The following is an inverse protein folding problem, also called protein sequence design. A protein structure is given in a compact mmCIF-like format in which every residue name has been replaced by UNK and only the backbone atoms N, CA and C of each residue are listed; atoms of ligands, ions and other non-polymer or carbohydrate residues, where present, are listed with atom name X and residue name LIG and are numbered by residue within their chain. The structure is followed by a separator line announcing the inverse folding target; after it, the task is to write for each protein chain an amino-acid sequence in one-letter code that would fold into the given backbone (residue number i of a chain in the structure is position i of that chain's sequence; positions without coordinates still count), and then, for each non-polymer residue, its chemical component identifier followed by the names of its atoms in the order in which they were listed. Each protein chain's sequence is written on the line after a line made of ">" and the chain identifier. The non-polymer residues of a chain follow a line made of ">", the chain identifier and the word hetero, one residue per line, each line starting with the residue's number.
data_IF_476385537875
#
_entry.id   IF_476385537875
#
_cell.length_a   1.000
_cell.length_b   1.000
_cell.length_c   1.000
_cell.angle_alpha   90.00
_cell.angle_beta   90.00
_cell.angle_gamma   90.00
#
_symmetry.space_group_name_H-M   'P 1'
#
loop_
_entity.id
_entity.type
_entity.pdbx_description
1 polymer ?
#
# COMPACT_ATOMS: atom_id res chain seq x y z
N UNK A 1 -14.36 1.19 -9.16
CA UNK A 1 -13.13 1.08 -10.19
C UNK A 1 -12.90 0.04 -9.50
N UNK A 2 -12.32 -1.35 -10.14
CA UNK A 2 -11.24 -2.50 -10.29
C UNK A 2 -9.66 -2.16 -10.01
N UNK A 3 -9.17 -2.73 -9.07
CA UNK A 3 -7.52 -2.40 -8.86
C UNK A 3 -7.09 -3.15 -10.56
N UNK A 4 -6.08 -2.73 -11.11
CA UNK A 4 -5.19 -2.97 -12.12
C UNK A 4 -4.15 -2.39 -12.00
N UNK A 5 -3.25 -3.21 -11.08
CA UNK A 5 -1.47 -2.60 -11.36
C UNK A 5 -0.80 -2.83 -12.66
N UNK A 6 -1.14 -3.16 -13.69
CA UNK A 6 -0.57 -3.43 -15.08
C UNK A 6 -0.53 -4.91 -15.20
N UNK A 7 0.02 -5.57 -16.19
CA UNK A 7 0.17 -6.45 -16.42
C UNK A 7 1.61 -7.37 -17.20
N UNK A 8 1.77 -8.43 -17.12
CA UNK A 8 2.97 -9.03 -17.12
C UNK A 8 3.72 -8.65 -16.19
N UNK A 9 5.28 -8.63 -16.76
CA UNK A 9 5.89 -8.16 -15.63
C UNK A 9 6.65 -6.48 -15.44
N UNK A 10 5.64 -5.65 -15.88
CA UNK A 10 5.61 -4.00 -16.34
C UNK A 10 4.39 -3.90 -14.93
N UNK A 11 4.46 -4.10 -13.73
CA UNK A 11 3.36 -3.51 -13.04
C UNK A 11 3.74 -2.96 -11.50
N UNK A 12 3.08 -1.82 -10.62
CA UNK A 12 3.56 -1.23 -9.66
C UNK A 12 2.25 -1.69 -8.81
N UNK A 13 2.54 -1.47 -7.36
CA UNK A 13 1.61 -0.87 -6.14
C UNK A 13 2.05 0.35 -5.41
N UNK A 14 1.55 1.30 -6.51
CA UNK A 14 1.68 2.34 -6.22
C UNK A 14 1.02 3.09 -4.85
N UNK A 15 1.73 4.15 -4.11
CA UNK A 15 1.00 4.73 -2.83
C UNK A 15 1.63 6.07 -2.55
N UNK A 16 0.66 6.89 -2.62
CA UNK A 16 1.22 8.00 -2.04
C UNK A 16 0.94 8.72 -1.16
N UNK A 17 1.77 9.83 -0.26
CA UNK A 17 0.98 10.52 0.61
C UNK A 17 1.36 11.77 0.45
N UNK A 18 0.59 12.44 0.91
CA UNK A 18 0.08 14.05 0.83
C UNK A 18 -0.45 14.47 -0.95
N UNK A 19 -1.12 15.12 -1.46
CA UNK A 19 -1.30 15.52 -2.69
C UNK A 19 -0.58 16.53 -3.76
N UNK A 20 0.31 17.43 -2.61
CA UNK A 20 0.43 18.92 -3.46
C UNK A 20 1.93 19.30 -3.20
N UNK A 21 2.57 19.32 -4.54
CA UNK A 21 4.11 19.83 -4.72
C UNK A 21 4.26 21.09 -3.58
N UNK A 22 5.81 20.76 -2.50
CA UNK A 22 6.60 19.59 -2.91
C UNK A 22 6.38 18.50 -1.66
N UNK A 23 5.75 18.62 -1.23
CA UNK A 23 5.13 17.29 -0.05
C UNK A 23 4.82 16.33 -0.53
N UNK A 24 4.47 16.30 -1.94
CA UNK A 24 3.55 14.89 -2.81
C UNK A 24 5.23 14.16 -2.63
N UNK A 25 4.67 12.51 -1.83
CA UNK A 25 5.63 11.62 -1.84
C UNK A 25 4.83 10.11 -2.48
N UNK A 26 5.42 9.59 -3.54
CA UNK A 26 5.41 8.27 -4.31
C UNK A 26 5.74 7.20 -3.86
N UNK A 27 5.24 6.18 -3.16
CA UNK A 27 6.30 4.87 -3.06
C UNK A 27 5.56 3.68 -3.76
N UNK A 28 6.23 2.79 -4.33
CA UNK A 28 6.17 1.16 -4.62
C UNK A 28 6.19 0.27 -3.32
N UNK A 29 4.71 -0.18 -2.96
CA UNK A 29 4.41 -0.81 -2.20
C UNK A 29 4.69 -2.64 -2.55
N UNK A 30 5.01 -3.21 -3.52
CA UNK A 30 4.83 -3.89 -4.01
C UNK A 30 5.63 -5.23 -3.32
N UNK A 31 6.94 -5.08 -2.75
CA UNK A 31 7.50 -5.89 -2.12
C UNK A 31 7.32 -5.66 -0.54
N UNK A 32 6.85 -4.76 0.01
CA UNK A 32 6.41 -4.92 1.09
C UNK A 32 5.90 -5.76 2.21
N UNK A 33 6.36 -5.96 3.04
CA UNK A 33 6.30 -6.62 4.15
C UNK A 33 5.11 -6.74 5.27
N UNK A 34 3.94 -7.11 4.90
CA UNK A 34 2.69 -6.85 6.34
C UNK A 34 1.75 -7.72 6.37
N UNK A 35 0.06 -6.96 6.61
CA UNK A 35 -0.93 -7.19 6.67
C UNK A 35 -1.52 -6.49 5.30
N UNK A 36 -2.66 -7.47 4.86
CA UNK A 36 -3.79 -6.89 3.87
C UNK A 36 -4.88 -7.44 4.35
N UNK A 37 -5.73 -6.87 4.16
CA UNK A 37 -7.48 -6.98 4.20
C UNK A 37 -7.95 -6.80 2.83
N UNK A 38 -8.84 -7.79 2.48
CA UNK A 38 -10.05 -7.72 1.30
C UNK A 38 -11.31 -7.11 1.73
N UNK A 39 -12.03 -6.72 1.10
CA UNK A 39 -12.97 -6.16 1.18
C UNK A 39 -14.22 -6.18 -0.05
N UNK A 40 -15.39 -7.17 0.48
CA UNK A 40 -16.17 -6.57 -0.52
C UNK A 40 -17.51 -6.05 -0.45
N UNK A 41 -18.45 -5.77 -0.69
CA UNK A 41 -19.60 -4.50 -0.81
C UNK A 41 -20.22 -4.74 0.99
N UNK A 42 -20.03 -6.04 1.46
CA UNK A 42 -20.56 -5.90 2.66
C UNK A 42 -19.34 -5.71 4.32
N UNK A 43 -18.24 -5.74 3.49
CA UNK A 43 -17.06 -5.77 5.02
C UNK A 43 -16.27 -6.57 4.83
N UNK A 44 -15.11 -6.47 5.20
CA UNK A 44 -13.77 -6.68 5.24
C UNK A 44 -13.96 -8.72 5.33
N UNK A 45 -13.90 -9.26 3.98
CA UNK A 45 -14.25 -10.85 3.67
C UNK A 45 -12.81 -11.74 4.07
N UNK A 46 -11.35 -11.33 4.15
CA UNK A 46 -10.39 -11.99 4.28
C UNK A 46 -8.96 -11.05 4.77
N UNK A 47 -8.03 -11.69 5.58
CA UNK A 47 -7.48 -10.93 6.26
C UNK A 47 -6.13 -11.93 5.70
N UNK A 48 -5.11 -11.68 5.09
CA UNK A 48 -3.59 -12.46 4.48
C UNK A 48 -2.25 -11.41 4.86
N UNK A 49 -1.64 -12.28 5.21
CA UNK A 49 -0.05 -12.34 5.77
C UNK A 49 0.89 -12.30 4.30
N UNK A 50 1.90 -10.92 4.23
CA UNK A 50 2.72 -11.18 3.12
C UNK A 50 3.76 -11.03 3.74
N UNK A 51 4.90 -12.21 3.63
CA UNK A 51 6.05 -12.49 4.43
C UNK A 51 7.46 -12.72 3.49
N UNK A 52 7.24 -13.31 2.24
CA UNK A 52 7.29 -13.34 1.45
C UNK A 52 8.76 -12.35 0.12
N UNK A 53 9.12 -12.88 -0.50
CA UNK A 53 10.21 -11.14 -1.39
C UNK A 53 9.03 -10.88 -2.24
N UNK A 54 8.13 -11.58 -2.91
CA UNK A 54 7.09 -10.89 -3.49
C UNK A 54 6.03 -10.25 -2.76
N UNK A 55 6.11 -9.64 -1.29
CA UNK A 55 5.45 -8.82 -0.57
C UNK A 55 3.90 -8.82 -0.81
N UNK A 56 3.30 -7.21 -0.45
CA UNK A 56 1.86 -7.30 -0.25
C UNK A 56 1.21 -7.63 -1.98
N UNK A 57 2.57 -6.69 -2.68
CA UNK A 57 1.86 -6.64 -4.13
C UNK A 57 1.53 -8.21 -4.53
N UNK A 58 2.38 -8.81 -4.63
CA UNK A 58 2.29 -10.38 -4.75
C UNK A 58 0.92 -11.38 -4.62
N UNK A 59 1.14 -10.82 -3.57
CA UNK A 59 -0.07 -11.30 -2.79
C UNK A 59 -1.48 -11.00 -3.24
N UNK A 60 -1.56 -9.55 -3.35
CA UNK A 60 -3.03 -9.18 -3.66
C UNK A 60 -2.73 -9.22 -5.53
N UNK A 61 -2.02 -9.51 -6.46
CA UNK A 61 -2.21 -10.15 -7.64
C UNK A 61 -2.58 -11.46 -7.63
N UNK A 62 -2.15 -12.55 -6.72
CA UNK A 62 -2.44 -13.28 -6.43
C UNK A 62 -4.30 -13.52 -6.42
N UNK A 63 -4.87 -12.93 -5.75
CA UNK A 63 -5.76 -13.00 -5.17
C UNK A 63 -6.61 -12.32 -6.12
N UNK A 64 -6.08 -11.73 -7.17
CA UNK A 64 -7.10 -11.04 -8.55
C UNK A 64 -6.57 -12.06 -9.67
N UNK A 65 -5.38 -12.74 -9.73
CA UNK A 65 -5.37 -13.43 -11.05
C UNK A 65 -6.09 -14.96 -10.81
N UNK A 66 -6.12 -15.55 -9.78
CA UNK A 66 -6.21 -17.18 -9.79
C UNK A 66 -7.93 -17.68 -9.11
N UNK A 67 -8.66 -18.67 -10.18
CA UNK A 67 -9.51 -18.70 -9.62
C UNK A 67 -9.21 -19.97 -8.11
N UNK A 68 -10.45 -20.24 -7.38
CA UNK A 68 -11.75 -19.51 -7.32
C UNK A 68 -11.99 -17.95 -6.95
N UNK A 69 -11.43 -17.40 -6.55
CA UNK A 69 -11.33 -15.95 -6.11
C UNK A 69 -11.81 -14.45 -7.15
N UNK A 70 -11.28 -15.17 -8.02
CA UNK A 70 -11.71 -13.86 -9.39
C UNK A 70 -13.35 -14.09 -8.69
N UNK A 71 -13.17 -12.38 -8.11
CA UNK A 71 -14.50 -11.65 -8.44
C UNK A 71 -14.91 -11.21 -7.09
N UNK A 72 -14.92 -11.73 -5.62
CA UNK A 72 -15.16 -11.44 -4.12
C UNK A 72 -14.71 -10.45 -3.92
N UNK A 73 -13.79 -9.31 -4.39
CA UNK A 73 -13.32 -8.07 -3.93
C UNK A 73 -13.81 -7.15 -4.48
N UNK A 74 -13.33 -6.08 -3.82
CA UNK A 74 -13.86 -4.60 -4.85
C UNK A 74 -12.68 -3.72 -4.56
N UNK A 75 -12.19 -3.79 -2.79
CA UNK A 75 -11.34 -2.62 -1.84
C UNK A 75 -10.37 -3.72 -1.33
N UNK A 76 -9.30 -3.14 -0.75
CA UNK A 76 -8.31 -3.54 -0.22
C UNK A 76 -7.77 -2.51 0.75
N UNK A 77 -7.27 -3.03 2.03
CA UNK A 77 -6.20 -2.16 3.05
C UNK A 77 -4.81 -2.76 2.89
N UNK A 78 -3.58 -2.20 2.86
CA UNK A 78 -2.75 -2.93 3.29
C UNK A 78 -2.05 -1.98 4.67
N UNK A 79 -1.10 -3.16 5.58
CA UNK A 79 -0.56 -2.22 6.72
C UNK A 79 1.12 -3.15 6.40
N UNK A 80 2.07 -2.25 6.10
CA UNK A 80 3.37 -2.72 6.39
C UNK A 80 4.41 -2.35 7.80
N UNK A 81 5.24 -2.83 8.00
CA UNK A 81 5.83 -3.14 8.87
C UNK A 81 7.47 -2.85 8.46
N UNK A 82 7.55 -2.54 6.69
CA UNK A 82 8.91 -2.14 6.46
C UNK A 82 8.85 -0.83 6.88
N UNK A 83 10.08 -0.09 6.70
CA UNK A 83 10.70 1.39 6.56
C UNK A 83 10.40 2.19 5.79
N UNK A 84 9.72 3.03 5.66
CA UNK A 84 9.87 3.70 4.17
C UNK A 84 10.08 4.96 3.79
N UNK A 85 11.57 5.40 3.06
CA UNK A 85 12.72 5.80 3.25
C UNK A 85 12.63 6.71 1.94
N UNK A 86 13.03 8.20 2.29
CA UNK A 86 13.69 8.89 0.99
C UNK A 86 14.81 8.60 0.08
N UNK A 87 14.08 8.03 -1.13
CA UNK A 87 14.95 7.91 -2.32
C UNK A 87 15.99 8.07 -3.01
N UNK A 88 16.88 7.49 -2.86
CA UNK A 88 18.26 8.76 -2.92
C UNK A 88 18.40 8.87 -4.74
N UNK A 89 18.57 10.27 -5.14
CA UNK A 89 18.57 10.89 -6.46
C UNK A 89 17.05 10.58 -7.08
N UNK A 90 16.34 10.58 -6.66
CA UNK A 90 14.40 10.49 -6.99
C UNK A 90 13.72 11.35 -6.56
N UNK A 91 13.21 12.86 -6.75
CA UNK A 91 12.39 13.49 -5.99
C UNK A 91 11.52 12.73 -6.44
N UNK A 92 10.47 13.07 -5.02
CA UNK A 92 9.11 12.76 -4.92
C UNK A 92 8.98 10.96 -4.95
N UNK A 93 10.33 10.35 -4.48
CA UNK A 93 9.94 8.97 -4.11
C UNK A 93 10.21 8.80 -3.19
N UNK A 94 9.91 7.27 -2.62
CA UNK A 94 10.29 6.83 -1.39
C UNK A 94 10.10 5.67 -1.48
N UNK A 95 11.01 4.62 -0.83
CA UNK A 95 11.01 3.46 -1.20
C UNK A 95 10.91 2.76 -0.06
N UNK A 96 10.78 1.22 -0.01
CA UNK A 96 10.48 0.69 0.63
C UNK A 96 11.96 -0.66 1.02
N UNK A 97 12.12 -0.12 2.77
CA UNK A 97 13.14 -0.70 3.28
C UNK A 97 12.92 -1.76 4.21
N UNK A 98 12.92 -3.20 3.98
CA UNK A 98 12.98 -3.82 4.23
C UNK A 98 14.08 -4.10 5.94
N UNK A 99 12.84 -4.01 6.85
CA UNK A 99 13.11 -4.13 8.51
C UNK A 99 14.57 -6.07 8.18
N UNK A 100 15.61 -6.32 8.69
CA UNK A 100 16.23 -7.16 8.64
C UNK A 100 15.63 -7.71 10.46
N UNK A 101 15.53 -6.91 11.41
CA UNK A 101 15.03 -7.84 12.66
C UNK A 101 13.81 -7.09 13.42
N UNK A 102 13.32 -7.28 14.31
CA UNK A 102 12.29 -7.23 15.13
C UNK A 102 12.36 -5.98 15.26
N UNK A 103 12.05 -4.49 15.79
CA UNK A 103 12.06 -3.41 16.34
C UNK A 103 11.55 -3.80 17.43
N UNK A 104 12.35 -3.29 18.55
CA UNK A 104 11.81 -3.46 20.15
C UNK A 104 10.46 -2.25 20.68
N UNK A 105 9.75 -2.89 20.98
CA UNK A 105 8.49 -2.34 21.08
C UNK A 105 7.58 -2.56 22.53
N UNK A 106 7.06 -1.62 23.40
CA UNK A 106 6.35 -2.03 24.36
C UNK A 106 5.55 -2.87 24.08
N UNK A 107 4.61 -3.46 25.25
CA UNK A 107 3.19 -4.09 24.67
C UNK A 107 2.21 -3.23 24.54
N UNK A 108 2.47 -2.14 25.54
CA UNK A 108 0.87 -1.11 25.70
C UNK A 108 1.30 -0.51 23.73
N UNK A 109 2.61 0.10 23.34
CA UNK A 109 1.93 0.27 21.81
C UNK A 109 1.61 -0.60 20.59
N UNK A 110 1.50 -1.91 21.29
CA UNK A 110 1.48 -2.96 20.28
C UNK A 110 0.00 -3.11 20.21
N UNK A 111 -0.24 -3.55 21.65
CA UNK A 111 -2.02 -3.03 21.98
C UNK A 111 -3.17 -2.12 20.93
N UNK A 112 -2.27 -0.61 21.51
CA UNK A 112 -3.08 0.47 21.16
C UNK A 112 -2.50 0.32 19.26
N UNK A 113 -1.72 0.43 18.57
CA UNK A 113 -1.60 -0.40 17.28
C UNK A 113 -2.47 -1.11 16.68
N UNK A 114 -2.82 -2.19 17.31
CA UNK A 114 -3.78 -3.36 17.19
C UNK A 114 -4.83 -3.21 17.33
N UNK A 115 -5.38 -2.32 18.11
CA UNK A 115 -6.60 -1.43 18.15
C UNK A 115 -6.81 -0.75 17.47
N UNK A 116 -6.07 0.32 16.71
CA UNK A 116 -6.17 1.42 16.15
C UNK A 116 -6.33 0.45 14.55
N UNK A 117 -5.85 -0.73 14.08
CA UNK A 117 -6.34 -1.30 13.09
C UNK A 117 -7.26 -2.16 13.31
N UNK A 118 -7.91 -2.58 14.42
CA UNK A 118 -9.48 -3.36 14.31
C UNK A 118 -10.66 -1.92 14.42
N UNK A 119 -9.90 -1.14 14.56
CA UNK A 119 -11.20 0.27 14.63
C UNK A 119 -11.10 0.29 13.11
N UNK A 120 -10.04 0.92 12.03
CA UNK A 120 -10.00 0.96 10.86
C UNK A 120 -10.42 -0.09 10.14
N UNK A 121 -10.47 -1.39 10.44
CA UNK A 121 -11.21 -2.13 9.47
C UNK A 121 -12.44 -2.85 9.47
N UNK A 122 -12.66 -2.03 11.05
CA UNK A 122 -14.36 -2.52 11.64
C UNK A 122 -15.22 -1.59 10.90
N UNK A 123 -14.04 -0.58 10.60
CA UNK A 123 -15.40 0.61 10.51
C UNK A 123 -16.12 1.14 11.80
N UNK A 124 -15.65 0.81 13.06
CA UNK A 124 -16.04 1.43 14.12
C UNK A 124 -16.47 2.92 14.80
N UNK A 125 -18.00 3.83 14.25
CA UNK A 125 -17.96 4.92 14.08
C UNK A 125 -17.56 5.39 15.67
N UNK A 126 -17.52 5.01 16.90
CA UNK A 126 -17.25 5.71 18.07
C UNK A 126 -16.19 5.88 18.46
N UNK A 127 -14.85 5.15 18.07
CA UNK A 127 -13.89 5.50 18.62
C UNK A 127 -12.98 6.09 17.25
N UNK A 128 -12.35 7.29 17.44
CA UNK A 128 -11.30 7.64 16.40
C UNK A 128 -9.95 7.31 16.99
N UNK A 129 -9.73 6.18 16.81
CA UNK A 129 -8.03 5.91 17.12
C UNK A 129 -7.16 6.18 16.00
N UNK A 130 -5.90 6.93 15.78
CA UNK A 130 -5.36 7.07 15.09
C UNK A 130 -4.02 5.79 15.24
N UNK A 131 -3.16 5.50 14.49
CA UNK A 131 -1.90 4.84 14.39
C UNK A 131 -0.76 6.14 15.28
N UNK A 132 -0.22 6.30 15.94
CA UNK A 132 0.50 6.66 16.66
C UNK A 132 2.12 6.56 16.16
N UNK A 133 2.44 5.33 15.14
CA UNK A 133 3.61 5.13 14.74
C UNK A 133 3.29 4.85 13.15
N UNK A 134 2.36 5.37 12.68
CA UNK A 134 2.13 4.57 11.06
C UNK A 134 2.14 5.97 10.46
N UNK A 135 2.40 5.89 8.82
CA UNK A 135 2.03 6.93 8.17
C UNK A 135 0.66 6.44 7.30
N UNK A 136 -0.30 7.32 7.32
CA UNK A 136 -1.28 7.18 6.20
C UNK A 136 -0.49 7.50 4.72
N UNK A 137 -1.12 6.10 3.60
CA UNK A 137 -0.68 5.89 2.43
C UNK A 137 -2.21 5.78 1.70
N UNK A 138 -2.24 6.33 0.59
CA UNK A 138 -3.22 6.12 -0.08
C UNK A 138 -3.07 5.29 -1.88
N UNK A 139 -3.94 4.52 -2.12
CA UNK A 139 -3.50 3.85 -3.20
C UNK A 139 -3.69 4.89 -4.44
N UNK A 140 -2.24 5.28 -4.97
CA UNK A 140 -2.64 5.66 -6.66
C UNK A 140 -3.04 4.63 -7.56
N UNK A 141 -3.60 5.45 -8.03
CA UNK A 141 -4.62 4.95 -9.25
C UNK A 141 -3.79 4.97 -10.88
N UNK A 142 -4.02 4.58 -11.83
CA UNK A 142 -2.79 4.39 -13.13
C UNK A 142 -3.19 5.96 -13.84
N UNK A 143 -3.97 6.69 -13.31
CA UNK A 143 -4.56 7.60 -14.17
C UNK A 143 -4.20 8.64 -13.61
N UNK A 144 -3.60 8.77 -12.00
CA UNK A 144 -3.22 9.35 -11.65
C UNK A 144 -1.89 9.38 -11.53
N UNK A 145 -1.59 8.66 -11.32
CA UNK A 145 0.02 8.22 -11.71
C UNK A 145 0.33 8.51 -13.39
N UNK A 146 -0.02 8.22 -14.25
CA UNK A 146 0.19 8.83 -15.65
C UNK A 146 0.32 10.90 -15.20
N UNK A 147 -0.88 11.47 -14.91
CA UNK A 147 -0.93 12.82 -14.67
C UNK A 147 0.63 12.79 -13.40
N UNK A 148 1.09 12.14 -12.82
CA UNK A 148 1.97 12.54 -11.87
C UNK A 148 3.35 12.28 -12.97
N UNK A 149 3.47 11.66 -13.91
CA UNK A 149 4.32 11.54 -14.32
C UNK A 149 4.71 12.38 -15.38
N UNK A 150 3.21 12.89 -16.23
CA UNK A 150 3.27 13.51 -17.48
C UNK A 150 3.57 15.50 -17.07
N UNK A 151 3.33 15.26 -15.78
CA UNK A 151 3.75 16.81 -14.82
C UNK A 151 5.25 16.91 -14.16
N UNK A 152 5.54 15.86 -14.15
CA UNK A 152 7.12 15.41 -13.80
C UNK A 152 6.80 15.63 -12.31
N UNK A 153 5.67 16.04 -11.75
CA UNK A 153 5.86 15.90 -10.06
C UNK A 153 6.54 15.09 -9.39
N UNK A 154 6.93 14.04 -9.88
CA UNK A 154 8.33 13.07 -8.95
C UNK A 154 8.84 12.77 -10.20
N UNK A 155 9.68 12.07 -9.89
CA UNK A 155 11.08 11.28 -11.15
C UNK A 155 10.21 10.81 -12.43
N UNK A 156 10.21 10.62 -13.04
CA UNK A 156 9.43 10.09 -13.89
C UNK A 156 10.51 8.38 -14.30
N UNK A 157 11.27 8.14 -13.92
CA UNK A 157 12.43 7.03 -14.31
C UNK A 157 11.95 5.89 -13.38
N UNK A 158 10.96 6.17 -12.33
CA UNK A 158 10.49 5.26 -11.24
C UNK A 158 9.24 4.47 -11.24
N UNK A 159 8.49 4.97 -12.93
CA UNK A 159 7.47 4.34 -13.07
C UNK A 159 8.18 3.49 -14.15
N UNK A 160 7.76 1.81 -13.79
CA UNK A 160 8.10 0.69 -14.08
C UNK A 160 6.79 -0.11 -15.14
N UNK A 161 5.63 0.34 -14.31
CA UNK A 161 4.23 0.12 -15.22
C UNK A 161 4.20 0.66 -16.06
N UNK A 162 3.41 0.32 -17.18
CA UNK A 162 2.80 0.91 -18.68
C UNK A 162 1.75 1.86 -18.16
N UNK A 163 2.05 3.30 -18.23
CA UNK A 163 0.70 4.29 -17.96
C UNK A 163 0.45 4.50 -19.10
N UNK A 164 -0.47 4.00 -19.81
CA UNK A 164 -1.33 4.32 -20.90
C UNK A 164 -1.71 5.62 -20.26
N UNK A 165 -2.17 6.94 -21.08
CA UNK A 165 -2.45 8.25 -20.80
C UNK A 165 -4.16 7.76 -22.25
#
# INVERSE_FOLDING_TARGET
>A
MTWNPGSGDTWQMLGRRNTINPALRVCDFRTAKGVYILYDNYGPTYAGLARGLGGLGARLRTHNTKPPRKREWTRFSWFSFDDIVAATGYHGWEEVRHRSKPVPAQSETVIREMEALLIKVLGTRQNKMSFQNANEWEQLWWHEAANLRDKELVDPRLFTAKLES
#
